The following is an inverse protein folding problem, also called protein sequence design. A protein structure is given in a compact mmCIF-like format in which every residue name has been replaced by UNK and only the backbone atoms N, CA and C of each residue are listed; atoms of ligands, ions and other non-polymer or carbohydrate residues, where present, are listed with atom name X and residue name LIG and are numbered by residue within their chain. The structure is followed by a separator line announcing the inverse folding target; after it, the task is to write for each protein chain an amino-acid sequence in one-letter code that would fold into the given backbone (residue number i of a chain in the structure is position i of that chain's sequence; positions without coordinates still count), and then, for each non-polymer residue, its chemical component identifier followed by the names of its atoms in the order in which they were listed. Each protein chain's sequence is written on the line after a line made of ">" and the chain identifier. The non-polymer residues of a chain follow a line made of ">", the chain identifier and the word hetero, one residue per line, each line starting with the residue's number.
data_IF_441329916121
#
_entry.id   IF_441329916121
#
_cell.length_a   1.000
_cell.length_b   1.000
_cell.length_c   1.000
_cell.angle_alpha   90.00
_cell.angle_beta   90.00
_cell.angle_gamma   90.00
#
_symmetry.space_group_name_H-M   'P 1'
#
loop_
_entity.id
_entity.type
_entity.pdbx_description
1 polymer ?
#
# COMPACT_ATOMS: atom_id res chain seq x y z
N UNK A 1 -12.13 -63.13 5.67
CA UNK A 1 -13.29 -62.18 5.19
C UNK A 1 -12.15 -60.76 5.94
N UNK A 2 -11.70 -59.91 5.08
CA UNK A 2 -11.42 -58.49 5.86
C UNK A 2 -12.09 -57.61 4.44
N UNK A 3 -13.09 -56.94 5.30
CA UNK A 3 -13.81 -55.85 4.58
C UNK A 3 -13.19 -54.68 4.22
N UNK A 4 -12.84 -54.35 3.16
CA UNK A 4 -12.62 -53.28 2.57
C UNK A 4 -13.34 -51.62 2.91
N UNK A 5 -12.81 -51.26 3.64
CA UNK A 5 -13.56 -49.80 3.99
C UNK A 5 -13.26 -49.13 2.89
N UNK A 6 -14.04 -48.65 2.10
CA UNK A 6 -14.53 -48.00 1.08
C UNK A 6 -14.26 -46.30 1.36
N UNK A 7 -13.34 -45.90 0.69
CA UNK A 7 -13.03 -44.54 0.77
C UNK A 7 -14.54 -43.71 0.20
N UNK A 8 -14.75 -42.81 1.18
CA UNK A 8 -16.08 -42.35 1.29
C UNK A 8 -15.79 -40.74 0.12
N UNK A 9 -16.59 -40.83 -1.11
CA UNK A 9 -16.03 -40.03 -2.14
C UNK A 9 -16.53 -38.90 -0.91
N UNK A 10 -15.34 -37.61 -1.19
CA UNK A 10 -15.85 -36.23 -0.61
C UNK A 10 -16.96 -35.62 -1.22
N UNK A 11 -17.55 -35.27 -0.58
CA UNK A 11 -18.79 -34.18 -1.24
C UNK A 11 -18.33 -33.06 -2.12
N UNK A 12 -18.50 -33.05 -3.19
CA UNK A 12 -18.85 -31.72 -4.40
C UNK A 12 -18.57 -30.42 -3.41
N UNK A 13 -17.07 -29.89 -4.06
CA UNK A 13 -17.53 -28.35 -3.07
C UNK A 13 -18.22 -27.56 -4.45
N UNK A 14 -19.45 -26.47 -3.43
CA UNK A 14 -19.89 -25.48 -3.81
C UNK A 14 -18.89 -24.41 -4.66
N UNK A 15 -19.39 -23.19 -5.54
CA UNK A 15 -19.28 -22.06 -5.61
C UNK A 15 -18.40 -21.65 -4.56
N UNK A 16 -19.43 -20.98 -3.49
CA UNK A 16 -19.03 -20.31 -2.22
C UNK A 16 -17.58 -20.72 -1.39
N UNK A 17 -17.74 -22.38 -1.43
CA UNK A 17 -16.61 -23.56 -0.77
C UNK A 17 -15.57 -22.90 -1.58
N UNK A 18 -15.29 -23.39 -2.76
CA UNK A 18 -14.47 -22.89 -3.93
C UNK A 18 -13.45 -21.44 -3.47
N UNK A 19 -14.44 -20.76 -3.42
CA UNK A 19 -14.44 -19.24 -3.49
C UNK A 19 -13.71 -18.69 -2.18
N UNK A 20 -14.32 -19.61 -0.96
CA UNK A 20 -13.64 -19.16 -0.04
C UNK A 20 -12.39 -20.01 -0.11
N UNK A 21 -11.93 -21.40 -0.15
CA UNK A 21 -11.29 -21.57 0.11
C UNK A 21 -9.77 -21.05 -0.96
N UNK A 22 -10.10 -19.85 -1.90
CA UNK A 22 -9.46 -19.64 -2.72
C UNK A 22 -8.86 -18.14 -2.02
N UNK A 23 -9.83 -17.38 -1.14
CA UNK A 23 -9.47 -16.29 -0.37
C UNK A 23 -8.19 -16.64 0.49
N UNK A 24 -9.18 -17.02 1.46
CA UNK A 24 -8.64 -17.71 2.85
C UNK A 24 -7.32 -18.96 3.07
N UNK A 25 -7.32 -19.72 2.09
CA UNK A 25 -6.73 -20.97 1.94
C UNK A 25 -6.22 -21.43 0.85
N UNK A 26 -5.64 -20.50 0.16
CA UNK A 26 -5.18 -21.32 -1.03
C UNK A 26 -3.95 -22.06 -1.49
N UNK A 27 -3.40 -22.53 -0.28
CA UNK A 27 -2.65 -23.57 0.03
C UNK A 27 -3.74 -24.96 0.19
N UNK A 28 -4.57 -24.70 0.85
CA UNK A 28 -5.81 -26.24 0.95
C UNK A 28 -6.03 -26.34 -0.77
N UNK A 29 -6.33 -25.48 -1.03
CA UNK A 29 -6.57 -25.90 -2.50
C UNK A 29 -5.89 -26.24 -3.42
N UNK A 30 -4.95 -25.64 -3.40
CA UNK A 30 -3.47 -26.34 -4.10
C UNK A 30 -3.35 -28.15 -3.80
N UNK A 31 -3.73 -28.60 -2.65
CA UNK A 31 -3.46 -29.61 -2.17
C UNK A 31 -4.83 -30.38 -2.63
N UNK A 32 -5.87 -30.33 -3.35
CA UNK A 32 -6.88 -31.30 -3.30
C UNK A 32 -6.86 -31.22 -4.42
N UNK A 33 -7.19 -32.76 -4.44
CA UNK A 33 -7.67 -33.35 -5.72
C UNK A 33 -9.20 -32.90 -6.40
N UNK A 34 -9.36 -31.97 -7.23
CA UNK A 34 -10.60 -31.52 -7.58
C UNK A 34 -11.25 -32.55 -8.56
N UNK A 35 -12.66 -32.44 -8.58
CA UNK A 35 -13.23 -33.08 -9.73
C UNK A 35 -13.15 -32.70 -11.00
N UNK A 36 -13.63 -33.14 -12.01
CA UNK A 36 -13.71 -32.19 -13.53
C UNK A 36 -14.91 -31.34 -13.40
N UNK A 37 -15.82 -30.97 -12.08
CA UNK A 37 -16.49 -30.19 -12.31
C UNK A 37 -16.20 -29.12 -11.71
N UNK A 38 -15.63 -29.31 -10.28
CA UNK A 38 -14.88 -28.54 -9.30
C UNK A 38 -13.92 -27.73 -10.48
N UNK A 39 -13.11 -28.04 -10.87
CA UNK A 39 -11.80 -27.69 -11.58
C UNK A 39 -12.53 -26.42 -12.73
N UNK A 40 -13.34 -27.08 -13.56
CA UNK A 40 -15.07 -26.30 -14.24
C UNK A 40 -15.34 -24.79 -13.19
N UNK A 41 -15.70 -24.69 -12.38
CA UNK A 41 -16.57 -23.90 -11.60
C UNK A 41 -15.12 -22.97 -10.95
N UNK A 42 -13.96 -23.79 -10.46
CA UNK A 42 -12.93 -22.90 -10.43
C UNK A 42 -12.36 -21.80 -11.50
N UNK A 43 -11.55 -22.68 -12.72
CA UNK A 43 -11.75 -21.92 -13.74
C UNK A 43 -12.84 -20.30 -14.30
N UNK A 44 -14.04 -21.03 -14.19
CA UNK A 44 -15.04 -19.63 -14.20
C UNK A 44 -15.24 -18.47 -12.87
N UNK A 45 -14.66 -19.39 -11.69
CA UNK A 45 -14.52 -18.44 -10.46
C UNK A 45 -13.52 -17.40 -11.00
N UNK A 46 -12.24 -17.88 -11.67
CA UNK A 46 -11.52 -17.40 -11.76
C UNK A 46 -11.15 -16.38 -12.94
N UNK A 47 -11.86 -16.39 -14.36
CA UNK A 47 -12.31 -15.81 -15.01
C UNK A 47 -13.22 -14.79 -14.84
N UNK A 48 -14.26 -14.73 -13.99
CA UNK A 48 -15.00 -13.25 -13.30
C UNK A 48 -14.07 -12.93 -12.87
N UNK A 49 -13.18 -12.94 -11.62
CA UNK A 49 -12.42 -12.32 -11.20
C UNK A 49 -11.40 -11.37 -12.26
N UNK A 50 -10.89 -12.34 -12.86
CA UNK A 50 -9.70 -11.57 -13.84
C UNK A 50 -10.40 -10.77 -14.32
N UNK A 51 -11.94 -10.82 -15.07
CA UNK A 51 -12.62 -9.59 -15.78
C UNK A 51 -12.53 -8.24 -14.49
N UNK A 52 -13.42 -8.75 -13.66
CA UNK A 52 -13.59 -7.59 -12.31
C UNK A 52 -12.43 -6.72 -12.35
N UNK A 53 -11.02 -7.31 -12.31
CA UNK A 53 -9.97 -7.12 -11.87
C UNK A 53 -9.43 -6.33 -13.19
N UNK A 54 -9.45 -6.51 -14.51
CA UNK A 54 -9.33 -5.91 -15.54
C UNK A 54 -10.02 -4.53 -16.05
N UNK A 55 -11.38 -4.52 -15.53
CA UNK A 55 -12.29 -3.66 -15.39
C UNK A 55 -11.98 -2.68 -14.73
N UNK A 56 -11.85 -2.84 -13.23
CA UNK A 56 -10.75 -1.87 -12.28
C UNK A 56 -9.80 -1.19 -12.94
N UNK A 57 -8.76 -2.05 -13.38
CA UNK A 57 -7.61 -1.70 -14.19
C UNK A 57 -7.67 -0.61 -15.15
N UNK A 58 -8.75 -0.75 -16.18
CA UNK A 58 -9.21 -0.40 -17.01
C UNK A 58 -9.78 1.59 -16.93
N UNK A 59 -10.80 1.32 -15.54
CA UNK A 59 -11.14 2.13 -15.08
C UNK A 59 -10.06 3.80 -14.19
N UNK A 60 -9.25 3.05 -13.66
CA UNK A 60 -7.51 3.53 -13.00
C UNK A 60 -7.18 3.88 -14.09
N UNK A 61 -6.58 3.53 -15.34
CA UNK A 61 -5.96 3.76 -16.23
C UNK A 61 -6.69 5.25 -17.03
N UNK A 62 -8.01 5.18 -17.02
CA UNK A 62 -8.68 6.49 -17.36
C UNK A 62 -8.53 7.50 -16.68
N UNK A 63 -8.31 7.21 -15.28
CA UNK A 63 -8.20 8.85 -14.01
C UNK A 63 -6.56 9.02 -14.19
N UNK A 64 -5.69 7.86 -14.65
CA UNK A 64 -4.54 8.34 -14.42
C UNK A 64 -4.15 8.64 -16.30
N UNK A 65 -4.54 8.57 -17.14
CA UNK A 65 -4.81 9.25 -18.36
C UNK A 65 -3.46 10.67 -18.38
N UNK A 66 -4.03 11.52 -18.24
CA UNK A 66 -3.15 12.88 -17.80
C UNK A 66 -1.87 12.78 -17.39
N UNK A 67 -2.10 12.09 -16.21
CA UNK A 67 -0.50 11.71 -15.43
C UNK A 67 0.52 11.18 -16.38
N UNK A 68 -0.14 9.78 -16.57
CA UNK A 68 0.50 9.04 -18.10
C UNK A 68 1.16 9.64 -18.89
N UNK A 69 0.39 10.52 -19.25
CA UNK A 69 0.73 11.62 -20.63
C UNK A 69 1.88 12.53 -20.58
N UNK A 70 1.58 13.40 -19.14
CA UNK A 70 2.88 13.76 -18.52
C UNK A 70 4.36 13.35 -18.35
N UNK A 71 4.17 11.92 -17.69
CA UNK A 71 4.73 11.28 -17.00
C UNK A 71 6.01 11.02 -18.67
N UNK A 72 5.17 10.12 -19.70
CA UNK A 72 5.40 9.88 -20.97
C UNK A 72 6.62 11.02 -21.77
N UNK A 73 5.80 11.99 -21.66
CA UNK A 73 6.72 13.42 -22.60
C UNK A 73 8.10 13.21 -21.51
N UNK A 74 7.94 13.12 -20.51
CA UNK A 74 9.67 13.84 -19.98
C UNK A 74 10.15 12.39 -19.80
N UNK A 75 9.94 11.29 -20.89
CA UNK A 75 10.68 10.05 -21.25
C UNK A 75 10.62 8.81 -20.56
N UNK A 76 9.85 8.82 -19.36
CA UNK A 76 9.03 7.64 -18.34
C UNK A 76 8.33 6.26 -19.55
N UNK A 77 9.05 5.50 -19.64
CA UNK A 77 8.52 4.40 -20.44
C UNK A 77 7.50 3.22 -19.43
N UNK A 78 6.64 3.56 -18.76
CA UNK A 78 5.90 2.69 -18.22
C UNK A 78 4.47 2.82 -18.66
N UNK A 79 3.58 1.55 -17.99
CA UNK A 79 2.50 1.20 -18.49
C UNK A 79 1.53 1.73 -17.14
N UNK A 80 1.94 1.43 -16.15
CA UNK A 80 1.18 1.78 -15.54
C UNK A 80 2.20 3.08 -13.98
N UNK A 81 1.49 3.99 -13.13
CA UNK A 81 2.41 4.78 -12.20
C UNK A 81 2.74 3.67 -11.06
N UNK A 82 2.49 2.29 -10.75
CA UNK A 82 2.88 1.57 -9.95
C UNK A 82 4.05 1.27 -10.26
N UNK A 83 4.55 1.11 -11.33
CA UNK A 83 5.66 0.75 -11.90
C UNK A 83 6.69 1.68 -11.52
N UNK A 84 6.72 2.72 -11.21
CA UNK A 84 7.53 3.33 -10.59
C UNK A 84 7.49 3.16 -8.98
N UNK A 85 7.08 2.45 -8.40
CA UNK A 85 7.92 1.41 -7.29
C UNK A 85 8.31 0.50 -7.48
N UNK A 86 9.83 0.79 -6.62
CA UNK A 86 10.97 0.00 -6.54
C UNK A 86 11.71 -0.30 -8.07
N UNK A 87 10.92 0.95 -8.72
CA UNK A 87 12.18 1.20 -9.93
C UNK A 87 13.50 1.30 -9.66
N UNK A 88 14.42 0.29 -10.06
CA UNK A 88 15.96 0.88 -9.80
C UNK A 88 16.58 1.95 -10.66
N UNK A 89 15.46 2.30 -11.48
CA UNK A 89 16.59 3.52 -12.35
C UNK A 89 15.68 4.94 -11.75
N UNK A 90 16.46 5.72 -11.69
CA UNK A 90 15.90 7.19 -10.91
C UNK A 90 15.07 7.54 -12.02
N UNK A 91 14.02 8.28 -11.56
CA UNK A 91 13.28 8.85 -12.41
C UNK A 91 13.50 10.49 -12.03
N UNK A 92 13.75 11.45 -11.82
CA UNK A 92 14.04 12.87 -10.99
C UNK A 92 13.11 13.61 -11.32
N UNK A 93 13.37 13.55 -12.72
CA UNK A 93 12.31 14.29 -13.44
C UNK A 93 10.60 13.72 -13.90
N UNK A 94 10.31 12.83 -13.00
CA UNK A 94 9.12 12.82 -12.87
C UNK A 94 8.24 13.27 -11.70
N UNK A 95 9.45 13.39 -10.57
CA UNK A 95 9.04 13.99 -9.23
C UNK A 95 8.35 15.72 -9.46
N UNK A 96 8.33 16.40 -10.09
CA UNK A 96 7.82 17.51 -10.27
C UNK A 96 6.45 17.56 -11.19
N UNK A 97 6.11 16.28 -11.66
CA UNK A 97 5.38 15.67 -12.39
C UNK A 97 3.88 15.01 -11.11
N UNK A 98 4.71 14.06 -10.59
CA UNK A 98 4.08 13.20 -9.79
C UNK A 98 3.54 14.31 -8.18
N UNK A 99 4.45 14.97 -7.81
CA UNK A 99 3.80 16.17 -7.17
C UNK A 99 2.69 17.30 -7.45
N UNK A 100 2.34 17.59 -8.39
CA UNK A 100 1.58 18.36 -9.30
C UNK A 100 0.49 17.69 -9.31
N UNK A 101 0.64 16.00 -9.56
CA UNK A 101 -0.48 15.50 -9.73
C UNK A 101 -1.34 14.86 -8.41
N UNK A 102 -0.65 14.54 -7.23
CA UNK A 102 -0.49 14.38 -5.83
C UNK A 102 -2.10 15.37 -5.36
N UNK A 103 -2.05 16.36 -5.60
CA UNK A 103 -3.10 17.38 -5.46
C UNK A 103 -4.23 17.63 -5.82
N UNK A 104 -4.04 16.85 -7.06
CA UNK A 104 -5.22 16.82 -8.07
C UNK A 104 -6.68 15.22 -7.33
N UNK A 105 -8.11 15.62 -7.62
CA UNK A 105 -8.87 15.00 -7.47
C UNK A 105 -9.02 13.59 -7.76
N UNK A 106 -8.00 12.83 -7.30
CA UNK A 106 -8.06 11.38 -8.02
C UNK A 106 -8.64 10.62 -6.61
N UNK A 107 -9.21 9.12 -6.84
CA UNK A 107 -9.11 8.13 -6.34
C UNK A 107 -8.63 7.71 -4.84
N UNK A 108 -8.71 7.14 -3.94
CA UNK A 108 -7.26 6.92 -3.15
C UNK A 108 -6.21 5.69 -3.94
N UNK A 109 -6.54 4.74 -3.95
CA UNK A 109 -5.95 4.11 -5.29
C UNK A 109 -4.96 5.12 -6.08
N UNK A 110 -5.60 5.62 -6.72
CA UNK A 110 -4.33 6.48 -7.62
C UNK A 110 -3.45 7.66 -6.63
N UNK A 111 -4.01 8.11 -5.89
CA UNK A 111 -3.31 8.71 -4.44
C UNK A 111 -2.07 8.19 -4.08
N UNK A 112 -2.71 6.99 -3.39
CA UNK A 112 -1.57 6.22 -2.93
C UNK A 112 -0.45 5.76 -3.35
N UNK A 113 -0.61 5.22 -4.93
CA UNK A 113 0.41 5.02 -6.18
C UNK A 113 1.56 6.30 -6.18
N UNK A 114 0.91 7.49 -6.49
CA UNK A 114 1.37 8.28 -6.80
C UNK A 114 2.38 9.04 -5.30
N UNK A 115 1.78 8.58 -3.96
CA UNK A 115 2.46 9.27 -2.79
C UNK A 115 3.97 8.25 -2.74
N UNK A 116 3.35 6.59 -2.73
CA UNK A 116 4.36 5.48 -2.62
C UNK A 116 5.70 6.15 -3.39
N UNK A 117 5.13 6.23 -5.07
CA UNK A 117 6.45 6.97 -5.94
C UNK A 117 7.51 7.83 -5.89
N UNK A 118 6.36 8.99 -4.81
CA UNK A 118 7.41 10.12 -4.36
C UNK A 118 8.09 9.24 -2.58
N UNK A 119 7.96 8.09 -2.21
CA UNK A 119 8.58 8.07 -1.32
C UNK A 119 10.53 7.44 -1.60
N UNK A 120 10.87 8.24 -2.42
CA UNK A 120 12.37 8.16 -2.62
C UNK A 120 13.06 9.47 -2.61
N UNK A 121 14.55 9.45 -2.27
CA UNK A 121 15.15 10.37 -1.72
C UNK A 121 15.96 11.45 -2.45
N UNK A 122 15.11 12.14 -3.06
CA UNK A 122 15.38 12.83 -3.73
C UNK A 122 15.09 14.47 -3.10
N UNK A 123 15.96 15.64 -3.72
CA UNK A 123 16.18 16.90 -3.27
C UNK A 123 14.58 17.52 -3.61
N UNK A 124 13.98 17.21 -4.56
CA UNK A 124 12.18 18.15 -4.85
C UNK A 124 11.82 17.39 -4.13
N UNK A 125 11.44 15.87 -3.72
CA UNK A 125 10.31 15.49 -2.68
C UNK A 125 10.87 16.16 -1.27
N UNK A 126 12.40 16.72 -0.92
CA UNK A 126 12.35 17.57 0.35
C UNK A 126 11.92 18.37 0.56
N UNK A 127 11.98 19.45 -0.63
CA UNK A 127 11.69 20.78 -1.25
C UNK A 127 9.87 20.83 -0.86
N UNK A 128 9.14 19.49 -1.06
CA UNK A 128 7.79 19.20 -1.30
C UNK A 128 7.54 19.24 -0.03
N UNK A 129 8.01 18.82 0.67
CA UNK A 129 7.53 18.73 2.86
C UNK A 129 5.91 19.18 3.06
N UNK A 130 5.62 20.94 2.72
CA UNK A 130 4.51 21.29 3.15
C UNK A 130 3.48 21.10 2.30
N UNK A 131 3.87 20.19 1.29
CA UNK A 131 2.68 19.90 0.41
C UNK A 131 2.51 18.50 1.01
N UNK A 132 3.35 17.48 1.22
CA UNK A 132 3.58 15.85 1.43
C UNK A 132 2.72 16.07 2.84
N UNK A 133 2.82 17.22 3.98
CA UNK A 133 2.44 17.17 5.29
C UNK A 133 0.78 17.78 5.04
N UNK A 134 0.65 18.25 4.28
CA UNK A 134 -0.78 19.01 4.45
C UNK A 134 -1.79 18.11 3.67
N UNK A 135 -1.61 17.10 2.56
CA UNK A 135 -1.96 16.13 1.93
C UNK A 135 -2.32 14.78 2.76
N UNK A 136 -1.14 14.83 3.51
CA UNK A 136 -0.66 13.60 4.53
C UNK A 136 -1.80 13.53 5.63
N UNK A 137 -2.53 15.39 6.41
CA UNK A 137 -3.37 15.17 6.96
C UNK A 137 -4.74 15.80 6.40
N UNK A 138 -4.79 15.78 5.30
CA UNK A 138 -6.35 15.27 4.67
C UNK A 138 -6.71 14.26 4.80
N UNK A 139 -5.37 13.19 4.32
CA UNK A 139 -5.76 11.96 3.37
C UNK A 139 -6.92 11.60 4.77
N UNK A 140 -8.10 10.50 3.95
CA UNK A 140 -8.84 9.89 5.04
C UNK A 140 -8.65 8.39 4.96
N UNK A 141 -8.53 8.36 6.60
CA UNK A 141 -8.10 6.93 7.02
C UNK A 141 -9.35 5.64 7.04
N UNK A 142 -9.47 4.49 7.31
CA UNK A 142 -10.41 3.52 7.46
C UNK A 142 -10.35 2.78 6.35
N UNK A 143 -11.92 2.75 6.07
CA UNK A 143 -12.23 1.85 4.99
C UNK A 143 -13.52 2.88 4.14
N UNK A 144 -13.84 2.65 2.63
CA UNK A 144 -14.29 3.62 1.71
C UNK A 144 -13.61 2.95 0.81
N UNK A 145 -14.56 3.73 -0.46
CA UNK A 145 -14.05 3.65 -2.03
C UNK A 145 -12.87 4.21 -2.45
N UNK A 146 -12.12 3.06 -3.08
CA UNK A 146 -10.70 3.34 -3.07
C UNK A 146 -10.43 3.43 -4.73
N UNK A 147 -11.00 2.80 -5.52
CA UNK A 147 -10.87 3.34 -6.65
C UNK A 147 -12.15 3.79 -7.67
N UNK A 148 -11.92 4.03 -8.86
CA UNK A 148 -13.11 4.80 -9.59
C UNK A 148 -13.87 3.82 -9.85
N UNK A 149 -15.32 3.89 -9.25
CA UNK A 149 -16.44 3.46 -10.12
C UNK A 149 -16.28 2.08 -9.30
N UNK A 150 -15.31 2.02 -8.11
CA UNK A 150 -15.44 0.52 -6.69
C UNK A 150 -16.85 1.29 -6.03
N UNK A 151 -17.60 -0.21 -5.82
CA UNK A 151 -18.96 -0.35 -5.42
C UNK A 151 -18.94 -0.83 -3.47
N UNK A 152 -18.09 -1.38 -3.24
CA UNK A 152 -17.51 -2.43 -2.17
C UNK A 152 -16.17 -1.22 -1.54
N UNK A 153 -16.44 -1.14 -0.15
CA UNK A 153 -15.42 -0.78 0.78
C UNK A 153 -14.29 -1.45 1.08
N UNK A 154 -12.96 -0.67 0.81
CA UNK A 154 -11.96 -1.17 0.73
C UNK A 154 -11.24 -0.45 1.78
N UNK A 155 -9.98 -0.85 2.61
CA UNK A 155 -9.01 -0.27 3.07
C UNK A 155 -8.40 0.59 2.24
N UNK A 156 -8.28 1.73 2.83
CA UNK A 156 -7.64 3.34 2.10
C UNK A 156 -6.15 3.63 2.17
N UNK A 157 -5.51 3.51 1.47
CA UNK A 157 -4.23 3.92 1.36
C UNK A 157 -3.39 5.03 1.15
N UNK A 158 -3.74 5.78 0.70
CA UNK A 158 -3.30 7.17 0.62
C UNK A 158 -2.24 7.77 1.44
N UNK A 159 -3.61 7.58 2.80
CA UNK A 159 -2.09 7.81 3.83
C UNK A 159 -1.16 7.20 4.19
N UNK A 160 -0.99 6.17 4.30
CA UNK A 160 0.36 5.14 4.33
C UNK A 160 1.40 5.28 3.19
N UNK A 161 0.51 6.00 1.72
CA UNK A 161 1.63 6.20 0.73
C UNK A 161 2.33 7.27 1.30
N UNK A 162 1.46 8.45 1.24
CA UNK A 162 2.04 9.58 2.20
C UNK A 162 3.35 9.67 3.31
N UNK A 163 2.43 8.95 3.87
CA UNK A 163 3.41 8.51 5.62
C UNK A 163 4.97 7.66 4.87
N UNK A 164 4.80 6.92 4.20
CA UNK A 164 6.36 6.55 3.77
C UNK A 164 6.74 7.46 2.74
N UNK A 165 6.36 9.12 1.83
CA UNK A 165 6.98 9.97 1.35
C UNK A 165 7.33 10.88 2.41
N UNK A 166 7.46 10.85 3.21
CA UNK A 166 7.42 12.12 4.42
C UNK A 166 8.57 11.12 5.26
N UNK A 167 8.44 10.02 5.89
CA UNK A 167 9.86 9.47 6.20
C UNK A 167 10.78 9.38 5.28
N UNK A 168 10.89 9.68 3.70
CA UNK A 168 12.14 9.45 3.25
C UNK A 168 12.34 11.20 3.07
N UNK A 169 10.66 12.14 2.67
CA UNK A 169 11.21 13.55 2.26
C UNK A 169 11.87 14.41 3.60
N UNK A 170 11.51 13.51 5.28
CA UNK A 170 12.05 14.66 6.35
C UNK A 170 13.71 14.80 5.79
N UNK A 171 14.08 16.10 6.27
CA UNK A 171 15.80 16.44 6.39
C UNK A 171 15.81 16.80 8.24
N UNK A 172 17.05 17.73 8.85
CA UNK A 172 16.77 18.01 9.64
C UNK A 172 16.25 19.07 10.60
N UNK A 173 16.22 19.89 9.96
CA UNK A 173 15.22 21.32 9.63
C UNK A 173 13.56 20.57 9.96
N UNK A 174 13.39 19.41 9.19
CA UNK A 174 11.74 19.44 9.17
C UNK A 174 11.58 18.03 10.06
N UNK A 175 12.63 17.50 10.82
CA UNK A 175 12.50 16.43 12.23
C UNK A 175 11.46 16.38 13.19
N UNK A 176 11.41 18.14 13.74
CA UNK A 176 10.41 18.19 14.76
C UNK A 176 9.06 18.07 14.35
N UNK A 177 8.63 18.61 13.25
CA UNK A 177 7.20 18.41 12.73
C UNK A 177 7.01 17.33 12.33
N UNK A 178 7.66 16.70 11.86
CA UNK A 178 7.66 15.45 11.75
C UNK A 178 7.55 13.80 12.96
N UNK A 179 8.11 14.38 14.10
CA UNK A 179 8.00 14.23 15.42
C UNK A 179 6.46 14.44 15.68
N UNK A 180 6.22 15.41 15.54
CA UNK A 180 4.96 16.22 16.56
C UNK A 180 3.64 15.31 15.11
N UNK A 181 3.85 15.25 14.45
CA UNK A 181 2.70 14.32 13.25
C UNK A 181 3.36 12.61 13.92
N UNK A 182 3.99 12.35 13.96
CA UNK A 182 4.19 10.97 14.81
C UNK A 182 3.74 10.77 15.73
N UNK A 183 3.16 11.94 16.90
CA UNK A 183 2.93 11.61 18.29
C UNK A 183 0.95 12.15 18.01
N UNK A 184 1.02 12.67 17.48
CA UNK A 184 -0.32 12.70 17.15
C UNK A 184 -1.02 11.71 16.58
N UNK A 185 -1.92 11.26 17.67
CA UNK A 185 -2.75 9.84 17.43
C UNK A 185 -4.24 10.27 16.82
N UNK A 186 -4.38 11.50 16.33
CA UNK A 186 -5.37 11.35 15.28
C UNK A 186 -4.90 11.30 13.59
N UNK A 187 -3.55 10.96 13.73
CA UNK A 187 -3.19 10.29 12.56
C UNK A 187 -3.43 8.76 12.18
N UNK A 188 -4.00 8.65 13.15
CA UNK A 188 -4.10 7.38 12.90
C UNK A 188 -2.91 6.05 12.64
N UNK A 189 -3.08 4.85 12.52
CA UNK A 189 -1.88 3.65 12.50
C UNK A 189 -0.64 3.92 11.25
N UNK A 190 -1.31 4.63 10.17
CA UNK A 190 -0.11 5.28 9.27
C UNK A 190 1.06 5.76 10.08
N UNK A 191 1.10 6.42 10.47
CA UNK A 191 2.25 6.67 11.92
C UNK A 191 3.45 5.56 12.05
N UNK A 192 3.00 4.74 12.09
CA UNK A 192 3.90 3.78 12.16
C UNK A 192 5.35 3.87 11.01
N UNK A 193 4.83 4.16 9.93
CA UNK A 193 6.03 4.36 8.48
C UNK A 193 6.30 5.23 9.03
N UNK A 194 5.98 6.46 9.76
CA UNK A 194 7.19 7.46 9.88
C UNK A 194 8.10 7.55 10.56
N UNK A 195 8.40 6.09 11.71
CA UNK A 195 8.69 5.13 12.42
C UNK A 195 10.59 5.11 11.77
N UNK A 196 10.30 4.79 10.34
CA UNK A 196 11.42 4.45 9.79
C UNK A 196 12.45 5.41 9.83
N UNK A 197 12.00 6.75 9.82
CA UNK A 197 13.29 7.95 9.64
C UNK A 197 13.22 8.04 10.92
N UNK A 198 12.66 8.30 12.47
CA UNK A 198 13.26 8.43 13.52
C UNK A 198 14.36 7.42 13.46
N UNK A 199 13.85 5.89 13.64
CA UNK A 199 15.21 5.04 13.61
C UNK A 199 16.34 5.51 12.82
N UNK A 200 16.38 5.82 11.57
CA UNK A 200 17.47 5.80 10.80
C UNK A 200 18.44 7.01 11.40
N UNK A 201 18.10 7.45 12.37
CA UNK A 201 18.69 8.89 12.85
C UNK A 201 19.26 8.51 14.15
N UNK A 202 18.08 7.69 14.83
CA UNK A 202 18.25 7.37 16.25
C UNK A 202 19.65 7.67 17.16
N UNK A 203 20.92 7.34 16.06
CA UNK A 203 21.69 6.72 16.90
C UNK A 203 22.82 8.39 16.84
N UNK A 204 22.45 9.69 15.69
CA UNK A 204 23.40 10.58 15.58
C UNK A 204 22.48 11.83 15.47
N UNK A 205 20.82 11.67 16.20
CA UNK A 205 20.16 12.99 16.24
C UNK A 205 19.56 12.45 17.78
N UNK A 206 19.97 13.37 18.58
CA UNK A 206 19.48 13.15 19.98
C UNK A 206 17.54 13.70 20.11
N UNK A 207 17.37 14.64 19.12
CA UNK A 207 16.04 14.35 19.00
C UNK A 207 15.14 13.26 18.91
N UNK A 208 15.20 12.48 17.51
CA UNK A 208 14.78 11.14 17.04
C UNK A 208 15.19 10.56 18.17
N UNK A 209 16.07 10.06 19.16
CA UNK A 209 15.97 9.11 19.93
C UNK A 209 15.42 9.03 20.84
N UNK A 210 15.15 10.52 21.93
CA UNK A 210 14.08 11.13 22.79
C UNK A 210 12.71 10.69 22.18
N UNK A 211 12.34 10.77 21.04
CA UNK A 211 10.97 10.82 20.58
C UNK A 211 10.98 9.67 20.22
N UNK A 212 11.93 8.85 20.17
CA UNK A 212 11.50 7.13 19.86
C UNK A 212 11.38 6.56 21.78
N UNK A 213 11.84 7.43 22.45
CA UNK A 213 11.95 6.75 24.02
C UNK A 213 10.02 7.04 23.99
N UNK A 214 9.90 8.13 24.10
CA UNK A 214 8.42 8.50 24.32
C UNK A 214 7.16 7.75 23.61
N UNK A 215 7.90 7.68 22.46
CA UNK A 215 6.52 6.85 21.81
C UNK A 215 6.39 5.77 21.87
N UNK A 216 7.74 5.21 22.85
CA UNK A 216 7.78 3.33 22.94
C UNK A 216 6.36 2.89 24.00
N UNK A 217 5.63 3.73 24.51
CA UNK A 217 4.20 3.46 25.45
C UNK A 217 3.22 4.16 24.26
N UNK A 218 3.29 4.62 23.23
CA UNK A 218 1.92 4.04 22.20
C UNK A 218 1.95 2.96 22.04
N UNK A 219 -0.03 2.60 21.88
CA UNK A 219 0.11 1.61 21.94
C UNK A 219 -0.05 1.03 20.68
N UNK A 220 -0.22 1.85 20.06
CA UNK A 220 -0.47 1.87 18.13
C UNK A 220 0.90 1.16 17.69
N UNK A 221 2.25 1.91 18.45
CA UNK A 221 3.80 2.01 17.84
C UNK A 221 4.57 1.19 18.51
N UNK A 222 4.19 0.72 19.85
CA UNK A 222 5.20 0.00 20.80
C UNK A 222 5.89 -1.21 20.64
N UNK A 223 4.91 -2.21 19.46
CA UNK A 223 5.40 -3.29 18.83
C UNK A 223 6.19 -3.01 18.00
N UNK A 224 6.20 -2.49 17.37
CA UNK A 224 7.58 -1.92 16.31
C UNK A 224 8.40 -1.52 16.69
N UNK A 225 8.28 -0.54 17.67
CA UNK A 225 9.27 -0.27 18.34
C UNK A 225 10.75 -0.95 19.37
N UNK A 226 9.79 -1.46 20.02
CA UNK A 226 10.02 -2.62 21.02
C UNK A 226 10.92 -3.56 20.04
N UNK A 227 11.06 -4.30 18.55
CA UNK A 227 11.41 -5.11 17.58
C UNK A 227 12.71 -5.02 17.71
N UNK A 228 12.84 -2.87 17.47
CA UNK A 228 14.40 -2.81 17.14
C UNK A 228 15.47 -3.38 18.45
N UNK A 229 15.15 -3.42 19.46
CA UNK A 229 15.79 -3.20 20.65
C UNK A 229 16.01 -5.27 20.63
N UNK A 230 15.87 -6.54 19.90
CA UNK A 230 16.09 -7.61 19.81
C UNK A 230 17.21 -8.07 18.22
N UNK A 231 17.23 -6.59 17.60
CA UNK A 231 18.77 -7.14 16.50
C UNK A 231 20.09 -6.45 16.96
N UNK A 232 20.04 -8.03 17.80
CA UNK A 232 22.30 -7.81 18.39
C UNK A 232 22.68 -8.73 17.03
#
# INVERSE_FOLDING_TARGET
>A
MTTKRSKTARVPLTTEALEHLMRHKPRELDRMRLTEEETARLREINRTREQEIAERVARMRLEQESLLRELHAVGMKIEYVVDLIGMSQRYEQAIPILLKHLVMPYSDATRETIARSLAVREPEVQKAWPILVEEYRKAPMGWGIKGPGDINEYRLGAKNGLACALAVAVTDETLEELIDIAKDRTQGESRLLLLSALKKRRKKNPLAAQAIEELASDPDLAKEIASWRKRR
#
